data_IF_789717346713
#
_entry.id   IF_789717346713
#
_cell.length_a   1.000
_cell.length_b   1.000
_cell.length_c   1.000
_cell.angle_alpha   90.00
_cell.angle_beta   90.00
_cell.angle_gamma   90.00
#
_symmetry.space_group_name_H-M   'P 1'
#
loop_
_entity.id
_entity.type
_entity.pdbx_description
1 polymer ?
#
# COMPACT_ATOMS: atom_id res chain seq x y z
N UNK A 1 15.79 1.61 4.68
CA UNK A 1 15.33 1.19 5.83
C UNK A 1 15.67 -0.07 6.62
N UNK A 2 15.19 -1.43 5.54
CA UNK A 2 15.50 -2.69 6.21
C UNK A 2 17.00 -3.26 5.58
N UNK A 3 17.79 -2.38 5.19
CA UNK A 3 19.01 -2.82 4.65
C UNK A 3 18.97 -4.16 3.69
N UNK A 4 18.10 -3.88 2.58
CA UNK A 4 17.83 -5.31 2.07
C UNK A 4 19.26 -5.33 0.80
N UNK A 5 20.10 -4.74 0.90
CA UNK A 5 21.86 -4.87 -0.42
C UNK A 5 22.32 -5.42 0.79
N UNK A 6 22.26 -5.67 2.43
CA UNK A 6 22.89 -6.25 2.80
C UNK A 6 22.46 -7.71 3.39
N UNK A 7 21.04 -7.73 3.47
CA UNK A 7 20.28 -9.17 3.96
C UNK A 7 19.92 -9.87 2.71
N UNK A 8 19.66 -9.29 1.50
CA UNK A 8 19.47 -9.96 0.48
C UNK A 8 17.84 -10.44 0.66
N UNK A 9 17.15 -9.85 1.68
CA UNK A 9 15.35 -10.31 1.34
C UNK A 9 15.07 -11.22 -0.07
N UNK A 10 15.14 -9.86 -0.22
CA UNK A 10 14.41 -9.50 -2.14
C UNK A 10 15.47 -9.42 -3.03
N UNK A 11 14.40 -9.61 -4.10
CA UNK A 11 15.04 -9.09 -5.57
C UNK A 11 14.05 -8.55 -6.55
N UNK A 12 13.78 -7.38 -7.07
CA UNK A 12 13.32 -6.96 -7.95
C UNK A 12 13.37 -7.58 -9.42
N UNK A 13 12.31 -8.40 -10.06
CA UNK A 13 12.41 -8.84 -11.45
C UNK A 13 10.98 -8.36 -11.74
N UNK A 14 11.11 -7.42 -13.16
CA UNK A 14 10.38 -7.57 -14.04
C UNK A 14 8.97 -6.79 -13.41
N UNK A 15 8.94 -6.01 -12.26
CA UNK A 15 8.29 -4.97 -11.79
C UNK A 15 7.62 -5.79 -10.00
N UNK A 16 8.66 -7.02 -9.79
CA UNK A 16 7.73 -8.36 -8.60
C UNK A 16 9.03 -8.39 -7.66
N UNK A 17 8.78 -7.88 -6.63
CA UNK A 17 9.67 -8.28 -5.40
C UNK A 17 9.37 -9.74 -5.16
N UNK A 18 10.07 -10.34 -5.55
CA UNK A 18 10.63 -11.54 -5.33
C UNK A 18 11.60 -12.17 -4.51
N UNK A 19 11.33 -13.20 -3.61
CA UNK A 19 11.97 -14.18 -2.60
C UNK A 19 13.24 -14.25 -3.14
N UNK A 20 14.65 -13.69 -2.48
CA UNK A 20 15.91 -14.17 -3.55
C UNK A 20 16.29 -15.99 -2.50
N UNK A 21 15.61 -16.29 -1.42
CA UNK A 21 15.84 -17.52 -1.35
C UNK A 21 14.84 -18.23 -0.47
N UNK A 22 14.77 -19.34 -0.24
CA UNK A 22 13.02 -19.90 1.05
C UNK A 22 13.21 -19.18 2.25
N UNK A 23 12.60 -18.65 2.73
CA UNK A 23 12.49 -18.12 3.98
C UNK A 23 12.93 -16.94 3.90
N UNK A 24 13.41 -16.12 3.38
CA UNK A 24 14.04 -14.67 3.41
C UNK A 24 13.08 -13.81 3.69
N UNK A 25 11.66 -13.72 3.00
CA UNK A 25 10.93 -12.71 3.24
C UNK A 25 10.11 -13.01 4.71
N UNK A 26 10.36 -14.29 5.03
CA UNK A 26 9.82 -14.65 6.66
C UNK A 26 10.59 -13.85 7.82
N UNK A 27 11.50 -13.44 7.22
CA UNK A 27 13.03 -13.19 8.30
C UNK A 27 12.66 -11.71 7.73
N UNK A 28 12.69 -11.02 6.97
CA UNK A 28 11.67 -9.52 6.81
C UNK A 28 10.06 -9.73 7.74
N UNK A 29 9.53 -10.00 7.32
CA UNK A 29 8.51 -10.24 8.02
C UNK A 29 8.33 -10.18 9.65
N UNK A 30 9.24 -11.39 10.27
CA UNK A 30 9.88 -10.97 11.88
C UNK A 30 10.25 -9.99 11.92
N UNK A 31 10.72 -9.63 11.20
CA UNK A 31 11.88 -7.86 11.98
C UNK A 31 10.88 -7.10 11.94
N UNK A 32 10.00 -6.54 10.99
CA UNK A 32 9.00 -6.09 11.06
C UNK A 32 7.88 -5.92 11.88
N UNK A 33 7.57 -7.13 11.79
CA UNK A 33 6.67 -7.47 13.67
C UNK A 33 7.10 -7.38 15.27
N UNK A 34 8.31 -7.20 14.84
CA UNK A 34 9.01 -7.57 16.20
C UNK A 34 9.77 -5.89 16.68
N UNK A 35 9.49 -5.18 15.81
CA UNK A 35 9.91 -3.91 16.20
C UNK A 35 9.04 -2.88 15.96
N UNK A 36 8.47 -2.11 16.65
CA UNK A 36 7.48 -1.22 15.96
C UNK A 36 7.83 0.21 15.64
N UNK A 37 9.74 0.32 16.05
CA UNK A 37 9.96 1.48 15.37
C UNK A 37 10.21 1.04 13.72
N UNK A 38 10.92 0.12 13.40
CA UNK A 38 11.04 -0.78 12.14
C UNK A 38 9.48 -0.52 11.74
N UNK A 39 8.46 -1.33 12.04
CA UNK A 39 7.22 -0.93 11.23
C UNK A 39 6.85 0.70 10.83
N UNK A 40 6.63 1.34 12.01
CA UNK A 40 6.65 2.71 11.24
C UNK A 40 7.29 2.76 10.44
N UNK A 41 8.72 2.99 10.52
CA UNK A 41 10.21 3.21 9.52
C UNK A 41 9.74 2.67 7.98
N UNK A 42 9.12 1.41 8.04
CA UNK A 42 9.42 0.92 6.51
C UNK A 42 7.70 1.01 6.07
N UNK A 43 6.87 1.33 6.95
CA UNK A 43 5.48 2.31 6.15
C UNK A 43 5.79 3.35 6.00
N UNK A 44 6.34 4.52 6.48
CA UNK A 44 7.16 5.83 6.00
C UNK A 44 7.85 5.65 4.91
N UNK A 45 8.77 4.49 4.64
CA UNK A 45 9.38 4.41 3.23
C UNK A 45 8.63 4.62 2.53
N UNK A 46 7.24 4.04 2.19
CA UNK A 46 6.33 3.59 0.83
C UNK A 46 6.11 4.46 0.57
N UNK A 47 6.31 4.94 -0.94
CA UNK A 47 6.18 6.16 -1.94
C UNK A 47 4.99 5.45 -2.97
N UNK A 48 3.96 6.31 -3.47
CA UNK A 48 3.01 6.20 -4.09
C UNK A 48 3.40 7.11 -5.47
N UNK A 49 2.80 6.76 -6.74
CA UNK A 49 3.06 7.89 -8.02
C UNK A 49 1.39 8.52 -7.61
N UNK A 50 1.60 9.74 -7.89
CA UNK A 50 0.58 10.71 -7.91
C UNK A 50 0.49 11.44 -9.43
N UNK A 51 -0.92 11.18 -10.04
CA UNK A 51 -0.82 11.91 -10.95
C UNK A 51 -2.43 12.98 -10.99
N UNK A 52 -2.16 14.22 -10.91
CA UNK A 52 -2.97 15.62 -10.11
C UNK A 52 -3.62 15.83 -11.87
N UNK A 53 -4.63 16.25 -11.58
CA UNK A 53 -5.72 17.12 -12.52
C UNK A 53 -5.24 15.76 -13.55
N UNK A 54 -5.72 14.62 -13.86
CA UNK A 54 -5.74 13.82 -15.14
C UNK A 54 -7.00 13.83 -15.80
N UNK A 55 -7.28 13.65 -17.06
CA UNK A 55 -8.38 12.93 -17.86
C UNK A 55 -8.62 11.81 -17.81
N UNK A 56 -9.82 11.62 -17.32
CA UNK A 56 -10.03 9.55 -17.52
C UNK A 56 -10.47 9.52 -19.48
N UNK A 57 -9.93 8.36 -19.80
CA UNK A 57 -10.37 8.06 -21.30
C UNK A 57 -11.97 8.00 -21.44
N UNK A 58 -12.36 8.49 -22.33
CA UNK A 58 -13.85 8.69 -22.35
C UNK A 58 -14.73 9.56 -21.73
N UNK A 59 -14.02 10.37 -20.94
CA UNK A 59 -14.73 11.17 -20.09
C UNK A 59 -14.34 12.32 -20.33
N UNK A 60 -15.30 13.60 -19.63
CA UNK A 60 -14.44 14.96 -19.63
C UNK A 60 -13.88 15.63 -18.81
N UNK A 61 -14.60 14.74 -17.06
CA UNK A 61 -14.13 14.77 -15.78
C UNK A 61 -12.82 14.87 -15.64
N UNK A 62 -11.93 15.32 -14.87
CA UNK A 62 -10.54 15.21 -14.41
C UNK A 62 -10.56 14.39 -12.84
N UNK A 63 -9.09 13.86 -12.59
CA UNK A 63 -9.12 13.01 -11.36
C UNK A 63 -7.83 13.14 -11.10
N UNK A 64 -7.43 12.71 -9.65
CA UNK A 64 -6.45 12.81 -8.85
C UNK A 64 -6.20 11.32 -9.08
N UNK A 65 -4.91 10.88 -9.55
CA UNK A 65 -4.71 9.23 -10.18
C UNK A 65 -3.86 8.94 -9.07
N UNK A 66 -4.00 8.00 -7.60
CA UNK A 66 -2.84 7.51 -6.95
C UNK A 66 -2.67 5.91 -7.49
N UNK A 67 -1.47 6.02 -7.67
CA UNK A 67 -0.50 4.83 -8.25
C UNK A 67 -0.24 3.79 -7.05
N UNK A 68 -0.55 2.65 -6.49
CA UNK A 68 -0.04 1.95 -5.72
C UNK A 68 0.46 0.63 -6.08
N UNK A 69 1.41 0.22 -5.34
CA UNK A 69 1.43 -1.16 -5.38
C UNK A 69 1.44 -2.12 -4.45
N UNK A 70 1.14 -3.41 -5.00
CA UNK A 70 1.16 -4.28 -3.72
C UNK A 70 2.12 -5.69 -3.76
N UNK A 71 2.46 -6.17 -2.79
CA UNK A 71 3.49 -7.32 -2.92
C UNK A 71 3.06 -8.67 -3.75
N UNK A 72 3.59 -9.65 -4.39
CA UNK A 72 3.23 -10.53 -4.94
C UNK A 72 3.40 -11.99 -4.82
N UNK A 73 2.42 -11.49 -3.51
CA UNK A 73 2.02 -13.01 -2.78
C UNK A 73 1.64 -14.32 -3.52
N UNK A 74 0.97 -13.72 -4.29
CA UNK A 74 0.01 -15.37 -4.82
C UNK A 74 0.95 -15.69 -5.85
N UNK A 75 1.34 -15.16 -6.29
CA UNK A 75 2.42 -15.64 -7.87
C UNK A 75 3.84 -15.95 -7.29
N UNK A 76 4.34 -16.35 -6.24
CA UNK A 76 5.48 -16.74 -5.59
C UNK A 76 5.24 -18.15 -4.84
N UNK A 77 6.34 -18.93 -4.92
CA UNK A 77 6.01 -20.51 -3.95
C UNK A 77 6.77 -20.80 -2.80
N UNK A 78 5.46 -19.31 -2.31
CA UNK A 78 6.25 -18.89 -0.31
C UNK A 78 4.39 -19.29 0.20
N UNK A 79 4.29 -19.22 1.35
CA UNK A 79 3.22 -19.51 2.36
C UNK A 79 2.99 -17.99 2.42
N UNK A 80 1.76 -17.48 2.24
CA UNK A 80 1.31 -16.34 2.57
C UNK A 80 1.58 -15.62 3.47
N UNK A 81 1.56 -16.63 4.97
CA UNK A 81 1.82 -16.41 5.86
C UNK A 81 3.08 -15.25 6.37
N UNK A 82 4.27 -15.83 5.62
CA UNK A 82 5.55 -15.66 5.42
C UNK A 82 5.90 -13.97 5.12
N UNK A 83 4.60 -13.02 4.22
CA UNK A 83 4.60 -11.96 4.00
C UNK A 83 3.62 -11.16 5.04
N UNK A 84 3.20 -11.45 5.93
CA UNK A 84 1.79 -10.62 6.46
C UNK A 84 2.36 -9.23 6.77
N UNK A 85 3.47 -9.00 7.50
CA UNK A 85 3.77 -7.83 8.14
C UNK A 85 4.39 -6.97 7.19
N UNK A 86 5.08 -7.57 6.18
CA UNK A 86 5.34 -6.50 5.11
C UNK A 86 4.10 -6.16 3.88
N UNK A 87 3.53 -7.06 3.74
CA UNK A 87 2.08 -7.03 3.19
C UNK A 87 1.70 -5.75 3.72
N UNK A 88 1.12 -5.98 4.76
CA UNK A 88 0.50 -5.12 5.74
C UNK A 88 1.03 -3.56 5.74
N UNK A 89 2.22 -3.70 6.01
CA UNK A 89 3.13 -2.22 5.87
C UNK A 89 2.96 -1.67 4.69
N UNK A 90 2.91 -2.37 3.53
CA UNK A 90 2.80 -1.67 1.91
C UNK A 90 1.49 -1.32 1.61
N UNK A 91 0.56 -2.00 2.31
CA UNK A 91 -1.12 -2.22 2.16
C UNK A 91 -1.54 -0.93 3.23
N UNK A 92 -0.84 -0.62 3.90
CA UNK A 92 -1.54 0.48 4.76
C UNK A 92 -0.96 1.69 4.54
N UNK A 93 0.31 1.90 3.87
CA UNK A 93 1.12 2.94 3.50
C UNK A 93 -0.06 3.15 1.74
N UNK A 94 0.01 2.43 1.45
CA UNK A 94 -0.79 3.02 0.37
C UNK A 94 -2.46 3.40 0.43
N UNK A 95 -2.90 2.75 1.17
CA UNK A 95 -4.55 3.67 1.27
C UNK A 95 -4.28 4.70 2.30
N UNK A 96 -3.25 5.12 3.11
CA UNK A 96 -3.25 6.09 4.03
C UNK A 96 -2.28 7.23 3.15
N UNK A 97 -1.57 7.00 2.22
CA UNK A 97 -1.17 8.13 1.24
C UNK A 97 -2.33 8.11 0.22
N UNK A 98 -3.27 7.70 -0.38
CA UNK A 98 -4.12 7.46 -1.06
C UNK A 98 -4.62 8.81 -0.02
N UNK A 99 -5.47 8.45 0.95
CA UNK A 99 -6.12 9.48 1.41
C UNK A 99 -5.65 10.57 2.14
N UNK A 100 -4.26 10.63 2.01
CA UNK A 100 -3.53 11.89 2.78
C UNK A 100 -3.58 12.82 1.49
N UNK A 101 -3.45 12.60 0.14
CA UNK A 101 -3.58 12.88 -1.34
C UNK A 101 -4.70 13.62 -1.35
N UNK A 102 -6.15 12.92 -0.81
CA UNK A 102 -7.30 13.33 -1.10
C UNK A 102 -7.59 15.35 0.11
N UNK A 103 -7.08 13.98 1.54
CA UNK A 103 -6.98 15.49 2.51
C UNK A 103 -6.30 16.85 2.27
N UNK A 104 -5.14 16.69 1.27
CA UNK A 104 -4.45 17.87 0.48
C UNK A 104 -5.54 18.73 -0.70
N UNK A 105 -6.44 17.68 -1.22
CA UNK A 105 -7.05 18.39 -2.51
C UNK A 105 -8.18 18.88 -1.45
N UNK A 106 -8.50 18.39 -0.62
CA UNK A 106 -10.27 18.70 -0.05
C UNK A 106 -9.45 20.51 0.78
N UNK A 107 -8.41 20.35 1.35
CA UNK A 107 -7.64 21.18 1.63
C UNK A 107 -7.57 22.41 1.17
N UNK A 108 -6.94 22.36 0.01
CA UNK A 108 -6.88 23.30 -1.08
C UNK A 108 -8.14 23.82 -1.99
N UNK A 109 -9.21 23.07 -2.22
CA UNK A 109 -10.18 23.38 -3.04
C UNK A 109 -11.54 24.13 -1.67
N UNK A 110 -11.07 23.72 -0.39
CA UNK A 110 -12.30 24.15 0.73
C UNK A 110 -13.42 23.39 0.63
N UNK A 111 -13.32 22.28 0.05
CA UNK A 111 -14.88 21.65 -0.14
C UNK A 111 -14.53 20.10 -0.27
N UNK A 112 -15.56 19.20 0.42
CA UNK A 112 -15.12 17.74 0.48
C UNK A 112 -14.88 17.03 -0.79
N UNK A 113 -14.15 16.05 -0.70
CA UNK A 113 -13.44 15.68 -2.13
C UNK A 113 -13.67 13.81 -1.72
N UNK A 114 -14.71 13.70 -3.34
CA UNK A 114 -14.64 11.97 -3.23
C UNK A 114 -13.90 11.55 -3.58
N UNK A 115 -13.38 10.22 -3.15
CA UNK A 115 -12.57 8.81 -2.78
C UNK A 115 -12.81 7.88 -3.15
N UNK A 116 -12.38 7.05 -4.58
CA UNK A 116 -12.58 5.23 -4.60
C UNK A 116 -11.84 5.14 -4.54
N UNK A 117 -11.46 4.08 -3.02
CA UNK A 117 -10.72 2.79 -2.90
C UNK A 117 -11.03 1.47 -3.97
N UNK A 118 -9.73 0.92 -3.75
CA UNK A 118 -9.85 -0.12 -4.67
C UNK A 118 -9.29 -1.23 -3.90
N UNK A 119 -9.48 -2.92 -4.07
CA UNK A 119 -8.67 -3.88 -3.56
C UNK A 119 -7.44 -4.36 -3.81
N UNK A 120 -6.37 -3.59 -3.52
CA UNK A 120 -4.91 -3.22 -4.37
C UNK A 120 -4.43 -4.15 -3.80
N UNK A 121 -3.62 -5.13 -4.24
CA UNK A 121 -3.24 -6.27 -4.16
C UNK A 121 -4.05 -7.76 -4.13
N UNK A 122 -5.28 -7.64 -4.26
CA UNK A 122 -6.49 -8.65 -4.21
C UNK A 122 -6.21 -9.68 -6.04
N UNK A 123 -6.90 -10.37 -6.05
CA UNK A 123 -7.02 -11.13 -7.60
C UNK A 123 -5.23 -11.82 -7.42
N UNK A 124 -4.98 -11.85 -8.58
CA UNK A 124 -3.52 -12.94 -8.49
C UNK A 124 -2.34 -12.34 -8.08
N UNK A 125 -2.19 -11.10 -7.59
CA UNK A 125 -1.25 -10.80 -6.32
C UNK A 125 -1.43 -11.72 -4.88
N UNK A 126 -2.85 -11.60 -4.68
CA UNK A 126 -3.03 -13.19 -3.56
C UNK A 126 -2.78 -12.43 -2.27
N UNK A 127 -2.88 -10.95 -2.14
CA UNK A 127 -2.91 -10.46 -0.65
C UNK A 127 -3.98 -10.77 -0.57
N UNK A 128 -4.31 -11.02 1.34
CA UNK A 128 -5.23 -12.10 1.81
C UNK A 128 -6.47 -10.69 1.84
N UNK A 129 -8.07 -10.83 1.45
CA UNK A 129 -8.91 -10.03 1.38
C UNK A 129 -9.11 -9.01 2.86
N UNK A 130 -8.94 -10.25 3.95
CA UNK A 130 -8.71 -9.10 5.46
C UNK A 130 -6.98 -8.80 5.57
N UNK A 131 -6.14 -8.64 5.07
CA UNK A 131 -5.58 -7.93 4.91
C UNK A 131 -5.58 -6.54 4.98
N UNK A 132 -6.24 -6.62 3.26
CA UNK A 132 -6.69 -5.61 2.26
C UNK A 132 -8.12 -4.69 3.22
N UNK A 133 -8.82 -5.52 3.67
CA UNK A 133 -10.00 -4.91 4.34
C UNK A 133 -9.69 -3.92 5.61
N UNK A 134 -8.45 -4.43 6.66
CA UNK A 134 -7.56 -4.05 7.42
C UNK A 134 -6.90 -2.85 7.21
N UNK A 135 -6.08 -2.79 6.34
CA UNK A 135 -5.55 -1.84 6.09
C UNK A 135 -6.06 -0.51 5.33
N UNK A 136 -7.22 -0.91 4.66
CA UNK A 136 -8.42 0.52 4.67
C UNK A 136 -8.83 0.61 5.63
N UNK A 137 -9.16 -0.44 7.00
CA UNK A 137 -10.50 0.25 8.18
C UNK A 137 -8.95 1.00 8.82
N UNK A 138 -7.76 1.04 8.94
CA UNK A 138 -7.01 1.45 9.88
C UNK A 138 -6.30 3.17 8.89
N UNK A 139 -6.55 3.00 7.72
CA UNK A 139 -6.39 4.39 6.99
C UNK A 139 -7.81 5.46 7.48
N UNK A 140 -8.96 4.72 7.10
CA UNK A 140 -9.99 5.22 6.74
C UNK A 140 -10.29 5.87 8.48
N UNK A 141 -9.98 5.09 9.77
CA UNK A 141 -9.81 5.47 10.96
C UNK A 141 -9.02 6.81 11.27
N UNK A 142 -7.94 6.77 10.29
CA UNK A 142 -7.13 7.76 10.29
C UNK A 142 -7.36 9.15 10.25
N UNK A 143 -7.84 9.04 8.82
CA UNK A 143 -8.91 10.04 7.61
C UNK A 143 -10.47 10.32 8.43
N UNK A 144 -10.37 10.01 9.14
CA UNK A 144 -12.04 10.01 9.65
C UNK A 144 -12.74 11.50 10.03
N UNK A 145 -11.51 12.01 10.26
CA UNK A 145 -12.28 13.55 10.86
C UNK A 145 -12.00 14.92 9.26
N UNK A 146 -11.18 13.97 8.32
CA UNK A 146 -11.23 14.74 6.90
C UNK A 146 -12.21 14.63 6.17
N UNK A 147 -12.19 16.10 5.12
CA UNK A 147 -13.17 15.91 4.53
C UNK A 147 -13.40 15.39 3.31
N UNK A 148 -13.70 13.91 3.63
CA UNK A 148 -13.37 13.11 2.62
C UNK A 148 -14.93 12.29 2.63
N UNK A 149 -15.12 12.00 1.29
CA UNK A 149 -16.61 10.97 0.84
C UNK A 149 -15.55 9.93 0.06
N UNK A 150 -15.89 8.64 0.91
CA UNK A 150 -14.87 7.56 0.56
C UNK A 150 -16.13 6.53 0.45
N UNK A 151 -15.74 6.03 -0.76
CA UNK A 151 -16.27 4.84 -1.98
C UNK A 151 -15.51 3.71 -1.99
N UNK A 152 -16.22 2.35 -1.91
CA UNK A 152 -15.36 1.28 -1.69
C UNK A 152 -15.76 0.54 -3.42
#
# INVERSE_FOLDING_TARGET
VVDNKAHGYWAMRNGYCLPRVPGSIAMLSNLIANDDKMEDKAREAIQVGIHWDTEVWGGSHRVCQVFCSALPVGPTLTKSSEWLAFAMVVLEAAYDATLTAAACLAAERGERVKVYLTAVGAGLMGNRPSWIAGAMERALSKHAKDPLDVHL
#
